data_IF_598230256070
#
_entry.id   IF_598230256070
#
_cell.length_a   1.000
_cell.length_b   1.000
_cell.length_c   1.000
_cell.angle_alpha   90.00
_cell.angle_beta   90.00
_cell.angle_gamma   90.00
#
_symmetry.space_group_name_H-M   'P 1'
#
loop_
_entity.id
_entity.type
_entity.pdbx_description
1 polymer ?
#
# COMPACT_ATOMS: atom_id res chain seq x y z
N UNK A 1 -26.15 -13.50 -3.70
CA UNK A 1 -26.85 -11.84 -4.89
C UNK A 1 -24.93 -11.31 -4.82
N UNK A 2 -25.39 -10.20 -5.37
CA UNK A 2 -23.98 -9.24 -5.55
C UNK A 2 -24.53 -7.65 -5.79
N UNK A 3 -23.37 -7.25 -5.31
CA UNK A 3 -23.69 -5.36 -4.86
C UNK A 3 -22.89 -4.97 -6.07
N UNK A 4 -23.69 -3.89 -6.45
CA UNK A 4 -22.57 -3.07 -7.58
C UNK A 4 -22.79 -1.54 -6.86
N UNK A 5 -21.47 -1.20 -6.96
CA UNK A 5 -20.99 0.11 -6.25
C UNK A 5 -20.27 1.08 -7.53
N UNK A 6 -20.86 2.34 -7.53
CA UNK A 6 -20.63 3.39 -8.27
C UNK A 6 -19.27 4.06 -7.32
N UNK A 7 -18.22 4.00 -8.01
CA UNK A 7 -16.74 4.55 -7.11
C UNK A 7 -16.21 5.97 -7.29
N UNK A 8 -17.38 6.19 -8.85
CA UNK A 8 -17.24 7.55 -9.47
C UNK A 8 -15.69 7.01 -10.30
N UNK A 9 -14.78 7.36 -9.56
CA UNK A 9 -13.52 7.15 -10.37
C UNK A 9 -13.18 5.22 -10.59
N UNK A 10 -12.80 4.93 -11.60
CA UNK A 10 -12.35 3.31 -11.88
C UNK A 10 -11.63 2.72 -10.48
N UNK A 11 -11.95 1.95 -9.65
CA UNK A 11 -11.82 1.11 -8.87
C UNK A 11 -10.44 0.21 -9.47
N UNK A 12 -9.08 0.80 -8.38
CA UNK A 12 -8.21 -0.20 -8.77
C UNK A 12 -7.68 -1.29 -7.73
N UNK A 13 -7.83 -1.10 -6.47
CA UNK A 13 -7.64 -1.93 -5.35
C UNK A 13 -8.69 -1.94 -4.09
N UNK A 14 -8.86 -3.25 -3.70
CA UNK A 14 -10.12 -3.03 -2.81
C UNK A 14 -8.82 -4.64 -1.83
N UNK A 15 -9.29 -3.89 -0.63
CA UNK A 15 -8.70 -4.53 0.81
C UNK A 15 -9.78 -4.45 2.72
N UNK A 16 -10.24 -5.80 2.47
CA UNK A 16 -11.07 -5.58 3.62
C UNK A 16 -10.22 -5.59 4.67
N UNK A 17 -10.38 -5.07 6.11
CA UNK A 17 -9.55 -4.62 6.97
C UNK A 17 -9.64 -6.41 7.92
N UNK A 18 -8.36 -6.77 8.27
CA UNK A 18 -8.33 -8.36 8.63
C UNK A 18 -8.67 -8.36 9.83
N UNK A 19 -9.17 -7.34 10.98
CA UNK A 19 -9.85 -7.55 12.18
C UNK A 19 -10.87 -7.45 12.12
N UNK A 20 -11.37 -8.98 12.95
CA UNK A 20 -12.54 -10.15 12.60
C UNK A 20 -13.66 -9.15 13.57
N UNK A 21 -13.37 -8.08 14.31
CA UNK A 21 -14.30 -7.01 14.56
C UNK A 21 -14.66 -6.17 13.41
N UNK A 22 -14.21 -5.79 12.97
CA UNK A 22 -14.16 -4.78 11.73
C UNK A 22 -15.47 -5.12 10.47
N UNK A 23 -16.08 -4.16 10.24
CA UNK A 23 -17.13 -4.16 9.20
C UNK A 23 -16.83 -3.40 7.94
N UNK A 24 -15.32 -3.05 7.63
CA UNK A 24 -15.14 -2.14 6.73
C UNK A 24 -14.09 -2.74 5.96
N UNK A 25 -14.19 -1.97 4.34
CA UNK A 25 -12.95 -2.24 3.56
C UNK A 25 -13.15 -1.10 3.05
N UNK A 26 -11.33 -0.88 2.55
CA UNK A 26 -11.26 0.78 1.68
C UNK A 26 -11.08 -0.23 -0.04
N UNK A 27 -11.44 0.95 -0.66
CA UNK A 27 -11.39 0.80 -2.19
C UNK A 27 -10.76 1.84 -2.56
N UNK A 28 -9.89 2.04 -3.34
CA UNK A 28 -8.77 2.64 -3.87
C UNK A 28 -9.10 3.24 -5.12
N UNK A 29 -9.06 3.98 -5.98
CA UNK A 29 -9.50 4.59 -6.99
C UNK A 29 -8.43 5.37 -8.00
N UNK A 30 -8.56 5.15 -9.29
CA UNK A 30 -7.33 5.59 -10.14
C UNK A 30 -8.07 5.94 -11.53
N UNK A 31 -7.12 7.13 -11.82
CA UNK A 31 -7.72 7.63 -12.94
C UNK A 31 -6.51 8.57 -13.27
N UNK A 32 -6.08 8.48 -14.59
CA UNK A 32 -5.37 9.30 -15.71
C UNK A 32 -6.48 10.27 -16.54
N UNK A 33 -6.05 11.70 -16.07
CA UNK A 33 -6.75 13.09 -16.30
C UNK A 33 -6.33 12.93 -18.15
N UNK A 34 -6.49 12.82 -19.21
CA UNK A 34 -6.80 13.12 -20.41
C UNK A 34 -6.94 14.79 -20.66
N UNK A 35 -5.79 15.39 -21.18
CA UNK A 35 -5.96 16.72 -21.76
C UNK A 35 -5.12 17.92 -21.19
N UNK A 36 -4.40 17.86 -20.29
CA UNK A 36 -3.32 19.08 -19.63
C UNK A 36 -2.08 19.08 -20.11
N UNK A 37 -2.40 18.73 -21.66
CA UNK A 37 -1.08 19.36 -22.72
C UNK A 37 -0.79 20.57 -22.75
N UNK A 38 0.41 21.27 -21.64
CA UNK A 38 0.82 22.57 -21.33
C UNK A 38 2.42 22.19 -21.38
N UNK A 39 3.49 21.59 -21.70
CA UNK A 39 4.91 21.27 -22.14
C UNK A 39 5.24 21.72 -20.42
N UNK A 40 4.92 21.13 -19.23
CA UNK A 40 5.79 20.61 -18.45
C UNK A 40 5.57 19.01 -18.10
N UNK A 41 6.50 18.24 -17.20
CA UNK A 41 6.42 17.21 -17.57
C UNK A 41 5.40 16.38 -16.09
N UNK A 42 4.96 15.31 -16.84
CA UNK A 42 3.72 14.40 -15.75
C UNK A 42 2.26 14.04 -16.46
N UNK A 43 2.07 12.76 -16.07
CA UNK A 43 0.28 12.01 -16.58
C UNK A 43 -0.07 12.41 -15.01
N UNK A 44 -1.10 13.47 -15.22
CA UNK A 44 -1.93 14.17 -14.39
C UNK A 44 -3.08 12.64 -14.28
N UNK A 45 -2.45 12.17 -13.07
CA UNK A 45 -3.60 11.55 -12.17
C UNK A 45 -4.94 11.71 -10.84
N UNK A 46 -5.59 11.08 -11.10
CA UNK A 46 -6.29 11.76 -9.69
C UNK A 46 -6.92 10.53 -9.29
N UNK A 47 -7.20 10.16 -7.67
CA UNK A 47 -8.16 8.87 -7.28
C UNK A 47 -8.04 9.48 -5.75
N UNK A 48 -8.86 8.06 -5.07
CA UNK A 48 -9.58 8.06 -3.71
C UNK A 48 -9.17 7.19 -2.79
N UNK A 49 -8.97 7.23 -1.71
CA UNK A 49 -9.52 5.90 -0.62
C UNK A 49 -10.70 6.05 0.06
N UNK A 50 -12.03 5.21 -0.61
CA UNK A 50 -13.54 5.10 -0.66
C UNK A 50 -13.18 3.96 1.05
N UNK A 51 -13.55 4.20 1.74
CA UNK A 51 -13.93 3.45 2.77
C UNK A 51 -15.56 2.77 3.14
N UNK A 52 -15.89 1.73 3.03
CA UNK A 52 -17.36 1.35 3.11
C UNK A 52 -17.40 0.69 4.11
N UNK A 53 -18.78 0.54 4.79
CA UNK A 53 -19.03 -0.18 5.81
C UNK A 53 -20.28 -1.48 4.87
N UNK A 54 -20.21 -2.19 5.51
CA UNK A 54 -20.46 -3.40 4.95
C UNK A 54 -20.95 -4.46 6.09
N UNK A 55 -21.95 -4.85 5.59
CA UNK A 55 -23.40 -6.36 6.28
C UNK A 55 -23.20 -6.86 5.36
N UNK A 56 -23.59 -8.67 6.20
CA UNK A 56 -23.80 -9.35 5.52
C UNK A 56 -25.65 -10.43 6.38
N UNK A 57 -26.51 -10.43 6.20
CA UNK A 57 -27.76 -11.13 6.79
C UNK A 57 -27.81 -12.42 6.15
N UNK A 58 -28.48 -13.45 6.01
CA UNK A 58 -29.26 -14.59 5.01
C UNK A 58 -29.22 -14.39 3.93
N UNK A 59 -30.30 -13.49 3.52
CA UNK A 59 -30.45 -13.43 2.38
C UNK A 59 -30.02 -11.83 1.60
N UNK A 60 -29.03 -10.84 2.32
CA UNK A 60 -28.89 -9.47 1.81
C UNK A 60 -27.38 -8.73 2.12
N UNK A 61 -26.68 -8.79 1.11
CA UNK A 61 -25.69 -8.03 1.67
C UNK A 61 -25.57 -6.49 1.14
N UNK A 62 -24.65 -5.54 1.52
CA UNK A 62 -25.12 -4.05 1.75
C UNK A 62 -23.45 -3.71 2.21
N UNK A 63 -22.99 -2.52 1.25
CA UNK A 63 -21.79 -1.90 1.36
C UNK A 63 -22.72 -0.32 1.09
N UNK A 64 -21.79 0.88 2.75
CA UNK A 64 -22.13 2.08 2.75
C UNK A 64 -21.14 2.89 2.38
N UNK A 65 -21.01 3.75 1.51
CA UNK A 65 -19.89 4.88 1.92
C UNK A 65 -19.89 5.44 3.02
N UNK A 66 -18.65 5.35 3.70
CA UNK A 66 -18.90 6.43 5.23
C UNK A 66 -17.98 7.58 4.97
N UNK A 67 -16.87 6.67 3.87
CA UNK A 67 -15.45 7.80 3.98
C UNK A 67 -14.93 8.32 2.71
N UNK A 68 -14.30 9.38 2.13
CA UNK A 68 -13.64 9.43 1.41
C UNK A 68 -12.13 9.69 1.41
N UNK A 69 -10.81 9.88 0.78
CA UNK A 69 -9.85 10.47 1.30
C UNK A 69 -9.47 10.75 -0.05
N UNK A 70 -9.10 12.44 -0.40
CA UNK A 70 -8.72 12.41 -1.69
C UNK A 70 -7.09 12.49 -2.01
N UNK A 71 -6.39 11.73 -3.04
CA UNK A 71 -4.98 11.66 -3.53
C UNK A 71 -4.81 11.05 -4.75
N UNK A 72 -3.56 11.41 -4.99
CA UNK A 72 -2.89 11.33 -6.41
C UNK A 72 -3.45 10.33 -7.51
N UNK A 73 -3.79 9.46 -6.75
CA UNK A 73 -4.49 8.04 -7.27
C UNK A 73 -3.61 6.58 -6.29
N UNK A 74 -4.82 5.39 -5.82
CA UNK A 74 -4.35 4.70 -5.54
C UNK A 74 -4.12 3.44 -5.73
N UNK A 75 -2.91 2.89 -6.01
CA UNK A 75 -2.29 1.81 -7.17
C UNK A 75 -2.58 0.47 -5.65
N UNK A 76 -2.37 0.56 -4.68
CA UNK A 76 -2.34 -0.60 -3.64
C UNK A 76 -2.40 0.17 -2.30
N UNK A 77 -3.45 -1.19 -1.51
CA UNK A 77 -3.14 -0.70 0.10
C UNK A 77 -2.87 -2.02 0.31
N UNK A 78 -2.65 -2.17 1.53
CA UNK A 78 -2.48 -3.19 2.94
C UNK A 78 -2.74 -2.64 4.42
N UNK A 79 -3.79 -3.81 4.96
CA UNK A 79 -3.54 -3.12 6.42
C UNK A 79 -2.54 -3.73 6.78
N UNK A 80 -2.05 -3.33 8.08
CA UNK A 80 -0.96 -3.83 8.83
C UNK A 80 -1.88 -5.08 9.90
N UNK A 81 -1.20 -5.84 9.86
CA UNK A 81 -1.50 -7.17 10.92
C UNK A 81 -1.57 -7.40 12.09
N UNK A 82 -1.12 -6.20 12.99
CA UNK A 82 -0.71 -6.31 14.15
C UNK A 82 -2.16 -6.34 15.32
N UNK A 83 -1.54 -7.61 15.90
CA UNK A 83 -3.26 -7.85 16.69
C UNK A 83 -3.18 -6.66 17.84
N UNK A 84 -4.57 -6.33 18.17
CA UNK A 84 -4.92 -6.12 19.59
C UNK A 84 -4.58 -4.43 19.87
N UNK A 85 -4.50 -3.62 18.67
CA UNK A 85 -4.52 -2.17 18.81
C UNK A 85 -5.63 -2.16 18.54
N UNK A 86 -6.77 -1.08 18.75
CA UNK A 86 -7.91 -0.86 19.12
C UNK A 86 -8.38 0.02 17.50
N UNK A 87 -7.61 -0.09 16.92
CA UNK A 87 -6.87 1.01 15.95
C UNK A 87 -6.14 0.49 14.90
N UNK A 88 -7.12 -0.35 13.92
CA UNK A 88 -6.42 -0.58 12.50
C UNK A 88 -5.66 0.11 11.49
N UNK A 89 -4.54 -0.38 11.23
CA UNK A 89 -3.66 0.62 10.16
C UNK A 89 -3.85 0.25 9.14
N UNK A 90 -3.81 1.23 7.67
CA UNK A 90 -3.88 1.17 6.69
C UNK A 90 -2.95 1.16 5.89
N UNK A 91 -1.62 0.92 5.27
CA UNK A 91 -0.89 1.38 4.19
C UNK A 91 -1.64 2.08 2.85
N UNK A 92 -1.34 3.32 1.97
CA UNK A 92 -1.54 3.10 0.85
C UNK A 92 -0.59 3.72 0.25
N UNK A 93 -0.18 3.07 -1.23
CA UNK A 93 0.57 3.54 -2.15
C UNK A 93 0.07 4.55 -2.95
N UNK A 94 0.68 5.36 -3.55
CA UNK A 94 -0.09 6.01 -4.24
C UNK A 94 0.85 6.90 -5.44
N UNK A 95 0.23 7.21 -6.66
CA UNK A 95 0.40 7.46 -7.67
C UNK A 95 1.70 8.99 -7.46
N UNK A 96 1.54 9.72 -6.41
CA UNK A 96 2.61 10.27 -6.27
C UNK A 96 3.68 10.19 -5.68
N UNK A 97 3.84 8.70 -5.54
CA UNK A 97 5.24 8.17 -5.07
C UNK A 97 5.30 8.32 -3.66
N UNK A 98 4.52 8.21 -2.78
CA UNK A 98 4.13 8.23 -1.61
C UNK A 98 3.39 6.81 -0.57
N UNK A 99 3.69 6.69 0.63
CA UNK A 99 3.79 5.52 0.98
C UNK A 99 2.60 6.57 2.23
N UNK A 100 1.24 6.56 2.65
CA UNK A 100 0.65 7.13 3.76
C UNK A 100 0.30 5.99 4.23
N UNK A 101 -0.08 6.47 5.99
CA UNK A 101 -0.27 5.63 6.71
C UNK A 101 -2.13 6.11 7.85
N UNK A 102 -2.73 5.55 7.75
CA UNK A 102 -4.44 5.77 8.20
C UNK A 102 -4.92 4.97 9.28
N UNK A 103 -4.75 5.65 10.57
CA UNK A 103 -5.50 4.69 11.31
C UNK A 103 -7.15 4.71 11.63
N UNK A 104 -7.62 3.47 11.37
CA UNK A 104 -9.20 3.58 12.12
C UNK A 104 -9.27 3.78 13.25
N UNK A 105 -10.36 4.79 13.92
CA UNK A 105 -10.95 5.27 14.47
C UNK A 105 -12.20 4.68 14.82
N UNK A 106 -12.19 3.94 15.61
CA UNK A 106 -13.33 2.98 15.56
C UNK A 106 -14.59 3.61 16.21
N UNK A 107 -14.45 4.31 17.31
CA UNK A 107 -15.43 5.24 17.94
C UNK A 107 -16.05 6.48 16.94
N UNK A 108 -15.16 7.08 16.17
CA UNK A 108 -15.49 8.09 15.22
C UNK A 108 -15.98 7.59 14.11
N UNK A 109 -15.98 5.68 13.34
CA UNK A 109 -16.10 5.35 12.11
C UNK A 109 -15.39 5.83 11.36
N UNK A 110 -14.34 6.18 11.59
CA UNK A 110 -13.43 7.02 10.28
C UNK A 110 -11.87 7.00 9.80
N UNK A 111 -11.61 6.80 9.36
CA UNK A 111 -9.58 6.91 8.61
C UNK A 111 -8.99 7.92 8.90
N UNK A 112 -8.57 7.90 10.01
CA UNK A 112 -7.15 9.51 10.29
C UNK A 112 -6.19 9.11 9.16
N UNK A 113 -5.38 10.03 8.92
CA UNK A 113 -4.17 10.48 8.68
C UNK A 113 -3.06 10.28 9.65
N UNK A 114 -2.21 9.37 9.62
CA UNK A 114 -0.81 9.54 10.39
C UNK A 114 -0.07 10.09 10.37
N UNK A 115 0.47 9.85 8.79
CA UNK A 115 1.92 9.73 8.50
C UNK A 115 1.71 9.86 6.94
N UNK A 116 2.25 10.54 6.16
CA UNK A 116 2.55 10.44 4.15
C UNK A 116 4.16 10.74 4.44
N UNK A 117 4.51 9.55 3.50
CA UNK A 117 6.19 9.91 3.60
C UNK A 117 6.49 9.59 1.98
N UNK A 118 6.97 10.28 1.35
CA UNK A 118 7.81 10.53 0.05
C UNK A 118 8.79 8.91 -0.08
N UNK A 119 8.43 7.78 -0.83
CA UNK A 119 9.44 6.94 -0.71
C UNK A 119 10.16 6.92 -2.26
N UNK A 120 9.43 7.30 -3.23
CA UNK A 120 9.91 7.99 -4.73
C UNK A 120 11.03 9.06 -4.67
N UNK A 121 12.53 8.76 -5.46
CA UNK A 121 13.34 9.79 -5.81
C UNK A 121 12.47 10.48 -6.57
N UNK A 122 11.52 10.97 -7.51
CA UNK A 122 11.19 11.55 -8.29
C UNK A 122 9.96 11.72 -8.42
N UNK A 123 9.40 12.69 -8.50
CA UNK A 123 7.99 13.33 -8.46
C UNK A 123 6.96 12.09 -10.03
N UNK A 124 8.12 11.80 -10.61
CA UNK A 124 7.35 11.06 -11.67
C UNK A 124 7.25 9.25 -11.19
N UNK A 125 7.86 8.75 -10.16
CA UNK A 125 8.14 7.94 -9.91
C UNK A 125 7.07 7.36 -9.21
N UNK A 126 6.12 6.36 -9.73
CA UNK A 126 4.96 5.85 -8.71
C UNK A 126 5.21 4.98 -8.16
N UNK A 127 4.18 4.48 -6.66
CA UNK A 127 4.58 3.51 -5.55
C UNK A 127 3.39 2.44 -6.45
N UNK A 128 3.95 1.50 -6.94
CA UNK A 128 2.60 0.55 -7.16
C UNK A 128 2.44 -0.21 -6.47
N UNK A 129 2.91 -1.20 -5.65
CA UNK A 129 2.74 -2.00 -4.81
C UNK A 129 3.18 -2.00 -3.10
N UNK A 130 2.95 -2.28 -2.37
CA UNK A 130 3.28 -2.51 -1.13
C UNK A 130 3.09 -3.49 0.10
N UNK A 131 3.65 -4.03 0.89
CA UNK A 131 3.78 -5.29 1.76
C UNK A 131 3.96 -4.85 3.13
N UNK A 132 3.11 -5.94 4.18
CA UNK A 132 3.59 -5.45 5.47
C UNK A 132 4.22 -6.75 5.99
N UNK A 133 5.12 -6.20 7.03
CA UNK A 133 6.46 -7.23 7.23
C UNK A 133 6.07 -8.08 8.56
N UNK A 134 4.61 -7.83 8.96
CA UNK A 134 3.75 -8.30 10.52
C UNK A 134 2.61 -9.39 10.03
N UNK A 135 2.22 -10.03 8.88
CA UNK A 135 1.13 -10.68 8.17
C UNK A 135 1.21 -12.03 9.23
N UNK A 136 2.53 -12.38 9.24
CA UNK A 136 2.00 -13.73 10.41
C UNK A 136 2.69 -13.61 11.34
N UNK A 137 4.00 -12.91 12.16
CA UNK A 137 5.10 -12.61 13.41
C UNK A 137 4.88 -11.41 13.66
N UNK A 138 4.33 -10.78 14.70
CA UNK A 138 4.13 -9.84 15.71
C UNK A 138 6.20 -9.58 16.32
N UNK A 139 6.94 -8.74 15.38
CA UNK A 139 8.46 -8.61 16.04
C UNK A 139 7.82 -7.30 16.96
N UNK A 140 8.47 -7.22 18.36
CA UNK A 140 8.41 -6.47 19.50
C UNK A 140 9.26 -4.85 18.83
N UNK A 141 9.74 -5.08 17.85
CA UNK A 141 11.16 -4.09 17.70
C UNK A 141 10.52 -2.99 16.43
N UNK A 142 10.13 -3.29 15.38
CA UNK A 142 9.43 -2.59 14.17
C UNK A 142 8.79 -3.42 13.48
N UNK A 143 7.71 -2.66 12.88
CA UNK A 143 6.79 -2.65 11.26
C UNK A 143 7.85 -2.47 10.34
N UNK A 144 8.12 -3.05 8.89
CA UNK A 144 8.60 -2.55 8.19
C UNK A 144 7.50 -2.92 6.86
N UNK A 145 7.49 -1.84 5.88
CA UNK A 145 6.71 -1.85 4.73
C UNK A 145 7.90 -1.80 3.77
N UNK A 146 7.58 -3.09 2.68
CA UNK A 146 8.12 -3.15 1.65
C UNK A 146 7.22 -2.26 -0.10
N UNK A 147 7.73 -1.35 -0.25
CA UNK A 147 6.97 -0.67 -1.72
C UNK A 147 7.83 -0.71 -3.04
N UNK A 148 7.05 -1.38 -4.08
CA UNK A 148 7.45 -1.35 -5.71
C UNK A 148 7.63 -0.18 -5.95
N UNK A 149 8.88 0.42 -7.00
CA UNK A 149 8.64 1.57 -7.30
C UNK A 149 8.44 2.11 -9.10
N UNK A 150 8.13 2.26 -9.85
CA UNK A 150 7.86 2.30 -11.02
C UNK A 150 9.15 2.97 -11.77
N UNK A 151 10.20 3.37 -11.29
CA UNK A 151 11.19 3.25 -11.88
C UNK A 151 12.43 2.50 -11.92
N UNK A 152 11.74 0.91 -11.40
CA UNK A 152 12.80 -0.33 -11.01
C UNK A 152 13.22 -0.57 -9.80
N UNK A 153 13.22 0.39 -8.64
CA UNK A 153 13.31 0.68 -7.61
C UNK A 153 12.19 -0.18 -6.51
N UNK A 154 13.13 -1.52 -5.62
CA UNK A 154 11.80 -1.45 -4.38
C UNK A 154 12.82 -0.55 -2.49
N UNK A 155 11.92 -0.46 -2.41
CA UNK A 155 12.21 0.29 -0.90
C UNK A 155 12.04 0.18 0.08
N UNK A 156 12.51 -0.12 1.58
CA UNK A 156 11.92 -0.88 3.13
C UNK A 156 11.58 0.59 3.50
N UNK A 157 10.28 0.91 3.93
CA UNK A 157 10.38 1.59 5.19
C UNK A 157 9.89 1.16 6.50
N UNK A 158 10.33 1.44 7.32
CA UNK A 158 10.77 1.31 9.07
C UNK A 158 9.72 2.27 9.36
N UNK A 159 8.70 1.48 10.44
CA UNK A 159 7.44 2.46 10.58
C UNK A 159 7.79 2.02 12.29
N UNK A 160 7.94 2.89 12.92
CA UNK A 160 8.48 2.71 14.56
C UNK A 160 7.00 2.66 14.88
N UNK A 161 7.16 2.36 16.31
CA UNK A 161 5.28 2.59 16.79
C UNK A 161 5.32 3.92 17.37
N UNK A 162 4.04 4.30 16.49
CA UNK A 162 3.20 5.41 16.52
C UNK A 162 2.30 5.75 18.09
N UNK A 163 3.53 5.58 19.12
CA UNK A 163 3.31 5.77 20.79
C UNK A 163 3.75 7.26 20.99
N UNK A 164 3.42 8.52 20.32
CA UNK A 164 2.96 9.53 21.26
C UNK A 164 4.16 10.14 21.19
N UNK A 165 4.38 11.64 20.22
CA UNK A 165 4.56 12.68 19.33
C UNK A 165 5.97 12.88 18.13
N UNK A 166 6.25 11.84 18.06
CA UNK A 166 7.43 11.81 16.81
C UNK A 166 7.44 10.71 15.88
N UNK A 167 6.54 10.65 14.39
CA UNK A 167 6.68 9.66 14.13
C UNK A 167 7.88 9.48 12.88
N UNK A 168 9.06 8.48 13.10
CA UNK A 168 10.27 8.66 12.52
C UNK A 168 9.94 7.54 11.52
N UNK A 169 10.20 7.75 10.55
CA UNK A 169 10.71 6.48 9.32
C UNK A 169 11.95 6.91 8.48
N UNK A 170 12.59 5.78 8.25
CA UNK A 170 13.42 6.07 6.92
C UNK A 170 13.31 4.61 5.88
N UNK A 171 13.78 5.16 5.00
CA UNK A 171 13.79 4.66 3.75
C UNK A 171 14.89 3.81 3.45
N UNK A 172 14.87 2.37 2.97
CA UNK A 172 16.44 1.83 2.02
C UNK A 172 15.79 1.53 0.69
N UNK A 173 16.59 2.24 -0.18
CA UNK A 173 16.24 1.98 -1.56
C UNK A 173 17.43 0.77 -2.19
N UNK A 174 17.17 0.19 -2.96
CA UNK A 174 17.69 -0.28 -4.12
C UNK A 174 16.87 -0.70 -5.72
N UNK A 175 18.09 -0.76 -6.64
CA UNK A 175 17.77 -0.75 -7.25
C UNK A 175 17.01 -2.52 -7.79
N UNK A 176 15.75 -2.88 -7.83
CA UNK A 176 15.48 -4.83 -8.01
C UNK A 176 14.99 -4.66 -9.62
N UNK A 177 14.90 -3.98 -10.19
CA UNK A 177 14.25 -4.29 -11.69
C UNK A 177 14.90 -3.73 -12.92
N UNK A 178 14.64 -3.88 -14.37
CA UNK A 178 15.34 -2.78 -15.10
C UNK A 178 13.98 -2.05 -15.57
N UNK A 179 12.54 -2.57 -15.54
CA UNK A 179 11.09 -2.04 -15.22
C UNK A 179 10.73 -1.78 -14.31
N UNK A 180 9.20 -1.37 -14.34
CA UNK A 180 8.07 -1.13 -13.33
C UNK A 180 8.51 -2.83 -12.57
N UNK A 181 8.70 -2.64 -11.22
CA UNK A 181 8.18 -4.10 -10.29
C UNK A 181 6.55 -3.90 -10.29
N UNK A 182 5.42 -4.38 -10.49
CA UNK A 182 4.56 -3.92 -9.96
C UNK A 182 3.84 -5.03 -9.10
N UNK A 183 4.99 -5.97 -8.43
CA UNK A 183 4.76 -6.28 -7.19
C UNK A 183 5.57 -6.65 -6.11
N UNK A 184 5.24 -6.43 -5.01
CA UNK A 184 6.41 -6.83 -4.19
C UNK A 184 6.02 -7.30 -2.73
N UNK A 185 6.37 -8.18 -2.14
CA UNK A 185 6.16 -9.12 -0.94
C UNK A 185 6.98 -9.45 0.04
N UNK A 186 6.54 -9.73 1.17
CA UNK A 186 7.48 -10.27 2.47
C UNK A 186 7.47 -11.45 1.95
N UNK A 187 8.25 -12.78 2.51
CA UNK A 187 8.29 -14.12 2.94
C UNK A 187 7.62 -14.01 4.37
N UNK A 188 6.34 -14.35 4.67
CA UNK A 188 5.50 -13.87 5.98
C UNK A 188 6.53 -14.57 7.45
N UNK A 189 6.79 -16.46 6.41
CA UNK A 189 7.59 -17.00 7.30
C UNK A 189 9.10 -16.54 7.66
N UNK A 190 9.58 -15.69 6.41
CA UNK A 190 10.87 -15.30 7.24
C UNK A 190 11.21 -13.98 6.57
N UNK A 191 10.77 -12.83 7.48
CA UNK A 191 11.21 -11.02 7.27
C UNK A 191 12.20 -10.69 6.72
N UNK A 192 12.95 -11.85 6.48
CA UNK A 192 14.20 -11.08 6.13
C UNK A 192 14.53 -11.15 4.68
N UNK A 193 13.06 -12.04 3.87
CA UNK A 193 13.58 -11.97 2.73
C UNK A 193 11.56 -11.49 2.15
N UNK A 194 12.59 -11.01 0.51
CA UNK A 194 11.23 -10.04 0.11
C UNK A 194 11.33 -10.57 -1.62
N UNK A 195 10.05 -10.92 -1.82
CA UNK A 195 9.94 -11.35 -3.36
C UNK A 195 9.25 -10.15 -4.18
N UNK A 196 9.65 -10.11 -5.67
CA UNK A 196 9.36 -9.18 -6.49
C UNK A 196 9.19 -9.54 -7.64
N UNK A 197 8.56 -8.71 -8.34
CA UNK A 197 8.22 -9.52 -9.77
C UNK A 197 7.41 -7.83 -10.60
N UNK A 198 8.66 -8.23 -11.79
CA UNK A 198 8.11 -6.47 -13.19
C UNK A 198 8.48 -6.81 -14.32
N UNK A 199 8.03 -5.99 -15.27
CA UNK A 199 7.63 -6.21 -16.28
C UNK A 199 9.38 -6.36 -17.14
N UNK A 200 10.36 -6.36 -16.01
CA UNK A 200 11.46 -7.21 -17.20
C UNK A 200 11.48 -8.81 -17.19
N UNK A 201 10.17 -8.97 -16.97
CA UNK A 201 9.94 -10.99 -17.23
C UNK A 201 10.80 -11.60 -16.14
N UNK A 202 11.06 -11.03 -14.91
CA UNK A 202 11.82 -11.04 -13.70
C UNK A 202 11.12 -11.77 -12.55
N UNK A 203 11.24 -12.46 -11.99
CA UNK A 203 11.11 -12.92 -10.65
C UNK A 203 12.14 -12.85 -9.44
N UNK A 204 12.25 -12.00 -8.62
CA UNK A 204 13.42 -12.00 -8.08
C UNK A 204 13.13 -12.19 -6.31
N UNK A 205 13.93 -12.58 -5.72
CA UNK A 205 14.12 -12.71 -4.10
C UNK A 205 15.32 -12.13 -3.64
N UNK A 206 15.00 -11.36 -2.59
CA UNK A 206 16.50 -10.41 -1.66
C UNK A 206 15.90 -10.72 -0.49
N UNK A 207 17.21 -10.64 0.03
CA UNK A 207 17.87 -10.86 1.56
C UNK A 207 18.17 -9.44 1.92
N UNK A 208 17.59 -9.25 3.19
CA UNK A 208 18.10 -7.82 3.45
C UNK A 208 19.22 -8.32 4.34
N UNK A 209 19.76 -9.17 4.98
CA UNK A 209 20.93 -9.77 5.65
C UNK A 209 22.17 -9.34 4.76
N UNK A 210 21.71 -9.27 3.06
CA UNK A 210 22.67 -8.67 2.60
C UNK A 210 23.03 -7.70 2.22
N UNK A 211 23.60 -6.79 1.32
CA UNK A 211 23.75 -5.62 0.74
C UNK A 211 22.93 -4.95 -0.16
N UNK A 212 21.77 -6.04 -0.52
CA UNK A 212 20.51 -5.86 -2.26
C UNK A 212 21.61 -5.39 -2.96
N UNK A 213 22.76 -5.83 -3.60
CA UNK A 213 23.33 -5.58 -4.78
C UNK A 213 22.66 -6.44 -6.20
N UNK A 214 22.44 -7.70 -5.68
CA UNK A 214 22.09 -8.77 -6.37
C UNK A 214 20.91 -9.37 -5.45
N UNK A 215 19.64 -10.27 -6.14
CA UNK A 215 18.85 -10.88 -5.33
C UNK A 215 19.53 -12.35 -5.13
N UNK A 216 18.93 -12.66 -4.12
CA UNK A 216 19.51 -14.44 -4.04
C UNK A 216 18.76 -15.49 -4.97
N UNK A 217 17.76 -14.97 -5.75
CA UNK A 217 17.27 -15.67 -6.46
C UNK A 217 16.84 -15.31 -7.61
N UNK A 218 16.69 -15.93 -8.60
CA UNK A 218 16.57 -15.18 -9.88
C UNK A 218 15.52 -16.38 -10.78
N UNK A 219 14.29 -16.16 -11.39
CA UNK A 219 13.65 -16.63 -12.21
C UNK A 219 13.36 -15.69 -13.16
N UNK A 220 13.59 -16.23 -14.68
CA UNK A 220 13.65 -15.59 -16.05
C UNK A 220 12.67 -16.30 -16.88
N UNK A 221 11.85 -15.61 -17.54
CA UNK A 221 10.57 -15.96 -18.51
C UNK A 221 11.63 -15.90 -19.75
#
# INVERSE_FOLDING_TARGET
MSIKIDTVYPADSVEFCPDSTSDIFACGTYKLLEGQTSNIAGQNRVGQCLIYKWSSDESHISAEKIQHIDLPAVLDMKWSHKSASNRPLLGIADSGGNISLHEWDRDKSQLGTVASIRVAPSSETLCLSLDWSNRRRQTADSDHIVASLSNGDLCILNVDNVSQSSFRSSVRLWRAHDYEPWITAWDYWNTNLIYSGGDDLKFKAWDLREDLTRPIFLNKM
#
